data_IF_821442669625
#
_entry.id   IF_821442669625
#
_cell.length_a   1.000
_cell.length_b   1.000
_cell.length_c   1.000
_cell.angle_alpha   90.00
_cell.angle_beta   90.00
_cell.angle_gamma   90.00
#
_symmetry.space_group_name_H-M   'P 1'
#
loop_
_entity.id
_entity.type
_entity.pdbx_description
1 polymer ?
#
# COMPACT_ATOMS: atom_id res chain seq x y z
N UNK A 1 -16.31 -40.76 -0.18
CA UNK A 1 -15.77 -39.63 0.58
C UNK A 1 -14.88 -39.36 1.85
N UNK A 2 -15.68 -40.18 2.88
CA UNK A 2 -14.93 -40.11 4.27
C UNK A 2 -13.10 -40.56 4.27
N UNK A 3 -12.83 -41.84 3.51
CA UNK A 3 -11.24 -42.02 3.60
C UNK A 3 -10.42 -41.07 2.77
N UNK A 4 -11.08 -40.37 2.05
CA UNK A 4 -10.58 -38.72 1.36
C UNK A 4 -10.49 -38.13 2.30
N UNK A 5 -11.07 -37.25 3.24
CA UNK A 5 -10.95 -36.72 4.10
C UNK A 5 -10.32 -37.03 5.12
N UNK A 6 -10.18 -38.20 5.81
CA UNK A 6 -9.79 -39.08 6.61
C UNK A 6 -7.93 -38.97 6.31
N UNK A 7 -7.49 -38.86 5.16
CA UNK A 7 -6.29 -39.03 4.63
C UNK A 7 -5.67 -36.98 4.36
N UNK A 8 -6.79 -36.20 3.73
CA UNK A 8 -6.39 -35.15 3.79
C UNK A 8 -6.23 -34.66 5.64
N UNK A 9 -6.70 -34.69 6.22
CA UNK A 9 -6.91 -34.42 7.87
C UNK A 9 -5.11 -35.06 8.22
N UNK A 10 -5.16 -36.51 7.96
CA UNK A 10 -4.28 -37.14 8.60
C UNK A 10 -2.51 -36.39 8.16
N UNK A 11 -2.47 -36.01 6.70
CA UNK A 11 -1.53 -35.14 5.54
C UNK A 11 -1.72 -33.75 6.46
N UNK A 12 -2.57 -32.80 7.10
CA UNK A 12 -2.60 -31.24 6.67
C UNK A 12 -2.90 -30.81 8.27
N UNK A 13 -3.10 -31.90 9.08
CA UNK A 13 -3.38 -31.54 10.78
C UNK A 13 -2.85 -30.56 11.08
N UNK A 14 -1.76 -30.56 11.24
CA UNK A 14 -0.48 -29.33 11.58
C UNK A 14 -0.67 -28.06 10.98
N UNK A 15 -1.01 -27.54 9.89
CA UNK A 15 -1.21 -26.57 8.98
C UNK A 15 -3.02 -26.22 9.23
N UNK A 16 -3.60 -27.31 9.44
CA UNK A 16 -4.80 -27.03 9.98
C UNK A 16 -4.95 -26.25 11.01
N UNK A 17 -4.45 -27.28 12.22
CA UNK A 17 -4.46 -26.09 13.65
C UNK A 17 -3.69 -24.64 13.26
N UNK A 18 -2.60 -24.66 12.77
CA UNK A 18 -2.10 -23.32 12.37
C UNK A 18 -2.80 -22.23 12.10
N UNK A 19 -3.66 -22.72 11.08
CA UNK A 19 -4.86 -21.88 10.48
C UNK A 19 -5.79 -21.27 11.28
N UNK A 20 -6.35 -22.41 12.20
CA UNK A 20 -7.45 -21.84 13.47
C UNK A 20 -6.46 -21.21 14.78
N UNK A 21 -5.30 -21.63 14.91
CA UNK A 21 -4.77 -20.39 15.73
C UNK A 21 -4.61 -19.16 15.06
N UNK A 22 -4.38 -18.94 13.83
CA UNK A 22 -4.22 -17.71 12.81
C UNK A 22 -5.54 -17.07 13.19
N UNK A 23 -6.62 -17.40 12.88
CA UNK A 23 -7.78 -17.38 13.14
C UNK A 23 -8.30 -16.50 14.61
N UNK A 24 -7.91 -17.46 15.61
CA UNK A 24 -7.56 -16.56 16.75
C UNK A 24 -7.11 -15.61 17.30
N UNK A 25 -6.08 -15.32 16.55
CA UNK A 25 -4.81 -13.70 16.73
C UNK A 25 -5.49 -13.24 15.40
N UNK A 26 -6.17 -13.47 14.37
CA UNK A 26 -6.83 -12.06 13.79
C UNK A 26 -8.06 -11.75 14.40
N UNK A 27 -8.65 -12.91 15.14
CA UNK A 27 -9.95 -12.15 16.14
C UNK A 27 -9.49 -10.94 17.16
N UNK A 28 -8.64 -11.74 17.52
CA UNK A 28 -7.88 -10.64 18.71
C UNK A 28 -7.37 -9.45 18.39
N UNK A 29 -6.67 -9.24 17.09
CA UNK A 29 -6.49 -8.54 16.76
C UNK A 29 -6.93 -7.17 15.91
N UNK A 30 -7.92 -7.75 15.27
CA UNK A 30 -9.49 -7.18 14.46
C UNK A 30 -10.32 -6.76 15.47
N UNK A 31 -10.58 -7.37 16.70
CA UNK A 31 -12.15 -7.09 17.31
C UNK A 31 -11.45 -6.70 18.90
N UNK A 32 -10.01 -6.67 19.25
CA UNK A 32 -9.90 -6.67 21.01
C UNK A 32 -8.86 -6.12 20.89
N UNK A 33 -8.20 -5.59 20.15
CA UNK A 33 -6.80 -4.87 19.96
C UNK A 33 -7.61 -3.67 20.07
N UNK A 34 -6.59 -2.57 21.41
CA UNK A 34 -5.77 -1.22 21.12
C UNK A 34 -5.04 -0.98 20.42
N UNK A 35 -4.87 -0.01 19.04
CA UNK A 35 -3.88 0.46 18.76
C UNK A 35 -2.83 1.33 19.75
N UNK A 36 -2.99 1.83 20.82
CA UNK A 36 -2.35 1.98 22.02
C UNK A 36 -1.64 0.65 22.65
N UNK A 37 -1.81 -0.02 22.62
CA UNK A 37 -1.30 -1.32 23.10
C UNK A 37 -0.53 -1.85 22.24
N UNK A 38 0.67 -1.22 22.26
CA UNK A 38 2.18 -1.63 21.70
C UNK A 38 2.24 -3.28 21.80
N UNK A 39 2.38 -3.60 22.93
CA UNK A 39 2.89 -4.96 23.13
C UNK A 39 1.70 -5.97 22.65
N UNK A 40 0.41 -5.94 22.98
CA UNK A 40 -0.41 -6.70 22.54
C UNK A 40 -0.32 -6.57 20.82
N UNK A 41 0.16 -5.69 20.30
CA UNK A 41 -0.26 -5.28 19.13
C UNK A 41 1.00 -6.17 18.41
N UNK A 42 2.34 -5.96 18.83
CA UNK A 42 3.70 -6.47 18.40
C UNK A 42 3.33 -7.75 18.78
N UNK A 43 2.69 -8.57 19.76
CA UNK A 43 2.99 -9.83 20.04
C UNK A 43 1.94 -10.62 18.98
N UNK A 44 0.90 -9.97 18.52
CA UNK A 44 -0.40 -10.88 17.65
C UNK A 44 0.33 -10.92 16.46
N UNK A 45 1.22 -9.21 15.84
CA UNK A 45 1.84 -9.46 14.74
C UNK A 45 2.73 -10.42 14.46
N UNK A 46 3.89 -10.24 15.57
CA UNK A 46 5.22 -11.38 15.15
C UNK A 46 4.70 -12.93 15.05
N UNK A 47 3.60 -13.23 15.72
CA UNK A 47 2.86 -14.48 15.91
C UNK A 47 1.94 -14.74 14.79
N UNK A 48 1.26 -14.14 14.21
CA UNK A 48 0.68 -14.03 12.88
C UNK A 48 1.87 -14.22 11.58
N UNK A 49 2.95 -13.23 12.22
CA UNK A 49 4.14 -13.51 10.71
C UNK A 49 4.94 -14.67 10.67
N UNK A 50 5.09 -15.73 11.96
CA UNK A 50 5.44 -16.95 12.23
C UNK A 50 4.82 -17.86 11.52
N UNK A 51 3.18 -17.56 11.78
CA UNK A 51 2.94 -18.76 11.29
C UNK A 51 2.41 -18.84 10.13
N UNK A 52 2.10 -17.04 9.33
CA UNK A 52 2.49 -16.74 8.09
C UNK A 52 3.29 -18.11 7.27
N UNK A 53 4.79 -17.59 8.06
CA UNK A 53 5.99 -18.41 7.29
C UNK A 53 5.78 -19.72 7.57
N UNK A 54 5.19 -20.28 8.61
CA UNK A 54 5.04 -21.59 8.54
C UNK A 54 4.15 -22.59 7.58
N UNK A 55 3.25 -21.93 7.58
CA UNK A 55 1.91 -22.31 6.82
C UNK A 55 2.23 -21.95 5.19
N UNK A 56 3.07 -21.50 5.12
CA UNK A 56 3.76 -21.51 3.45
C UNK A 56 4.88 -22.95 3.52
N UNK A 57 6.08 -22.55 4.77
CA UNK A 57 6.96 -23.57 4.39
C UNK A 57 6.05 -25.17 4.25
N UNK A 58 4.85 -25.45 4.95
CA UNK A 58 4.70 -26.49 4.96
C UNK A 58 3.58 -26.63 3.09
N UNK A 59 2.68 -25.64 3.21
CA UNK A 59 1.66 -26.02 2.37
C UNK A 59 2.00 -25.25 0.94
N UNK A 60 3.47 -24.54 0.19
CA UNK A 60 3.70 -24.00 -0.80
C UNK A 60 3.22 -24.73 -1.79
N UNK A 61 3.40 -25.98 -2.28
CA UNK A 61 2.60 -26.83 -3.49
C UNK A 61 1.09 -27.25 -3.30
N UNK A 62 0.22 -26.53 -1.99
CA UNK A 62 -1.02 -26.71 -1.97
C UNK A 62 -1.41 -25.55 -2.14
N UNK A 63 -1.69 -25.01 -3.62
CA UNK A 63 -2.11 -24.02 -3.90
C UNK A 63 -3.94 -23.52 -3.08
N UNK A 64 -4.48 -24.99 -3.37
CA UNK A 64 -6.17 -24.45 -2.91
C UNK A 64 -6.25 -23.78 -1.49
N UNK A 65 -5.32 -25.24 -0.66
CA UNK A 65 -5.40 -24.77 1.03
C UNK A 65 -4.73 -23.13 0.89
N UNK A 66 -3.66 -22.90 0.71
CA UNK A 66 -3.37 -21.43 0.95
C UNK A 66 -4.00 -20.00 0.55
N UNK A 67 -4.97 -20.80 -0.84
CA UNK A 67 -5.90 -19.96 -0.96
C UNK A 67 -7.52 -19.42 -0.60
N UNK A 68 -7.78 -20.60 0.06
CA UNK A 68 -8.73 -20.89 1.28
C UNK A 68 -8.34 -20.43 2.45
N UNK A 69 -7.12 -20.79 3.03
CA UNK A 69 -6.64 -20.14 4.40
C UNK A 69 -6.33 -18.31 3.96
N UNK A 70 -6.19 -17.61 3.26
CA UNK A 70 -5.70 -16.20 2.82
C UNK A 70 -7.23 -15.77 2.89
N UNK A 71 -8.10 -16.29 2.23
CA UNK A 71 -9.28 -15.52 1.69
C UNK A 71 -10.07 -15.79 3.21
N UNK A 72 -10.22 -16.55 3.47
CA UNK A 72 -10.70 -17.07 5.47
C UNK A 72 -10.15 -16.14 6.41
N UNK A 73 -9.03 -15.42 6.23
CA UNK A 73 -8.33 -14.19 7.18
C UNK A 73 -8.63 -13.21 6.91
N UNK A 74 -8.79 -13.08 5.82
CA UNK A 74 -9.88 -11.57 5.39
C UNK A 74 -11.20 -11.82 5.56
N UNK A 75 -12.27 -12.72 5.42
CA UNK A 75 -13.12 -12.85 5.52
C UNK A 75 -13.57 -12.87 7.45
N UNK A 76 -12.98 -13.50 8.51
CA UNK A 76 -12.89 -13.27 9.47
C UNK A 76 -13.11 -11.69 9.72
N UNK A 77 -12.17 -10.58 9.26
CA UNK A 77 -12.26 -8.83 9.34
C UNK A 77 -13.41 -8.11 8.93
N UNK A 78 -14.27 -9.10 8.28
CA UNK A 78 -15.32 -8.70 7.57
C UNK A 78 -16.21 -7.29 8.15
N UNK A 79 -16.41 -7.45 9.44
CA UNK A 79 -16.91 -6.70 10.43
C UNK A 79 -16.41 -6.03 11.20
N UNK A 80 -15.15 -6.32 11.23
CA UNK A 80 -14.02 -6.01 11.97
C UNK A 80 -14.06 -4.09 11.68
N UNK A 81 -13.87 -3.13 13.26
CA UNK A 81 -14.07 -1.91 12.95
C UNK A 81 -12.42 -1.40 12.60
N UNK A 82 -12.04 -0.61 11.74
CA UNK A 82 -10.75 -0.38 11.65
C UNK A 82 -10.21 0.56 12.64
N UNK A 83 -8.87 0.42 13.01
CA UNK A 83 -7.95 1.04 14.38
C UNK A 83 -6.72 0.79 14.03
N UNK A 84 -6.57 0.55 13.18
CA UNK A 84 -5.09 1.33 13.11
C UNK A 84 -4.67 2.27 12.52
N UNK A 85 -6.39 2.33 11.72
CA UNK A 85 -5.62 3.95 11.19
C UNK A 85 -7.43 4.68 11.03
N UNK A 86 -7.41 5.86 10.88
CA UNK A 86 -9.23 6.62 11.03
C UNK A 86 -9.24 7.19 9.75
N UNK A 87 -8.64 6.58 8.61
CA UNK A 87 -8.88 7.19 7.46
C UNK A 87 -10.34 6.93 6.99
N UNK A 88 -11.03 6.13 7.46
CA UNK A 88 -11.94 4.91 6.47
C UNK A 88 -12.86 6.36 7.09
N UNK A 89 -13.13 7.09 7.99
CA UNK A 89 -13.96 8.11 8.29
C UNK A 89 -14.44 9.25 7.28
N UNK A 90 -12.76 9.46 6.80
CA UNK A 90 -12.76 10.36 5.60
C UNK A 90 -13.50 9.75 4.37
N UNK A 91 -12.85 8.50 4.29
CA UNK A 91 -13.38 7.92 2.57
C UNK A 91 -15.12 8.00 3.33
N UNK A 92 -15.94 7.69 4.16
CA UNK A 92 -17.33 7.65 4.38
C UNK A 92 -17.68 9.38 3.77
N UNK A 93 -17.17 10.45 4.25
CA UNK A 93 -17.48 11.37 4.74
C UNK A 93 -17.32 12.27 2.95
N UNK A 94 -16.68 11.73 2.25
CA UNK A 94 -16.51 11.83 0.85
C UNK A 94 -17.07 11.38 0.13
N UNK A 95 -17.44 10.22 0.38
CA UNK A 95 -18.12 9.35 -0.41
C UNK A 95 -19.81 10.03 -0.26
N UNK A 96 -20.36 10.66 1.00
CA UNK A 96 -21.42 11.11 0.93
C UNK A 96 -21.81 12.60 0.27
N UNK A 97 -20.53 13.53 0.82
CA UNK A 97 -20.43 14.20 -0.10
C UNK A 97 -20.91 14.23 -1.76
N UNK A 98 -20.66 13.00 -2.31
CA UNK A 98 -20.63 13.14 -3.46
C UNK A 98 -21.77 12.86 -4.09
N UNK A 99 -22.57 12.11 -3.12
CA UNK A 99 -24.06 11.57 -3.58
C UNK A 99 -24.65 12.48 -2.90
N UNK A 100 -24.40 14.24 -2.32
CA UNK A 100 -25.19 15.07 -2.50
C UNK A 100 -25.02 16.11 -3.23
N UNK A 101 -24.27 15.87 -4.21
CA UNK A 101 -23.84 16.74 -5.41
C UNK A 101 -22.71 17.90 -5.25
N UNK A 102 -21.52 17.32 -4.30
CA UNK A 102 -20.46 18.40 -3.43
C UNK A 102 -19.74 17.76 -3.81
N UNK A 103 -18.45 18.26 -4.21
CA UNK A 103 -17.07 17.74 -4.76
C UNK A 103 -16.16 17.98 -3.45
N UNK A 104 -16.06 16.76 -2.79
CA UNK A 104 -14.69 16.73 -1.86
C UNK A 104 -13.09 17.49 -1.72
N UNK A 105 -13.10 17.91 -3.11
CA UNK A 105 -12.20 18.59 -3.63
C UNK A 105 -12.18 20.36 -3.39
N UNK A 106 -14.01 20.50 -3.09
CA UNK A 106 -13.79 21.89 -3.33
C UNK A 106 -15.02 22.13 -1.38
N UNK A 107 -15.02 21.37 -0.91
CA UNK A 107 -15.43 21.47 0.24
C UNK A 107 -14.78 21.02 1.51
N UNK A 108 -14.56 21.94 2.78
CA UNK A 108 -13.85 21.42 3.55
C UNK A 108 -14.75 20.30 4.93
N UNK A 109 -14.48 19.49 5.48
CA UNK A 109 -15.18 18.91 6.38
C UNK A 109 -15.74 20.05 7.90
N UNK A 110 -14.79 20.90 7.82
CA UNK A 110 -15.01 21.67 9.17
C UNK A 110 -15.34 22.32 8.62
N UNK A 111 -15.77 23.26 7.93
CA UNK A 111 -16.51 24.26 7.32
C UNK A 111 -17.37 23.83 7.01
N UNK A 112 -17.95 22.78 6.21
CA UNK A 112 -19.71 22.33 6.43
C UNK A 112 -20.35 21.88 7.59
N UNK A 113 -19.57 21.53 8.72
CA UNK A 113 -20.49 21.39 10.01
C UNK A 113 -20.59 23.20 10.58
N UNK A 114 -19.53 23.49 10.63
CA UNK A 114 -20.23 25.00 11.34
C UNK A 114 -20.99 25.38 10.55
N UNK A 115 -21.22 25.86 9.05
CA UNK A 115 -22.09 26.47 8.70
C UNK A 115 -23.23 25.91 8.22
N UNK A 116 -23.62 24.58 8.52
CA UNK A 116 -25.13 23.87 8.31
C UNK A 116 -25.08 22.80 9.32
N UNK A 117 -24.41 22.40 10.30
CA UNK A 117 -24.63 22.00 11.49
C UNK A 117 -23.99 20.36 10.86
N UNK A 118 -25.47 19.75 10.93
CA UNK A 118 -24.87 18.35 10.14
C UNK A 118 -25.83 17.94 9.19
N UNK A 119 -25.29 18.30 7.92
CA UNK A 119 -25.44 17.97 6.77
C UNK A 119 -25.67 17.11 6.31
N UNK A 120 -25.00 15.68 6.59
CA UNK A 120 -24.84 14.38 6.22
C UNK A 120 -25.25 13.78 7.37
N UNK A 121 -25.57 12.24 7.35
CA UNK A 121 -25.68 11.23 8.25
C UNK A 121 -24.49 11.05 8.85
N UNK A 122 -24.38 10.68 10.17
CA UNK A 122 -23.02 10.81 11.32
C UNK A 122 -22.20 11.89 11.01
N UNK A 123 -23.01 13.01 10.58
CA UNK A 123 -21.17 14.21 10.59
C UNK A 123 -20.67 14.29 11.44
N UNK A 124 -21.42 14.07 12.91
CA UNK A 124 -20.69 14.78 14.04
C UNK A 124 -19.58 13.45 14.05
N UNK A 125 -19.96 12.47 14.66
CA UNK A 125 -19.15 11.10 14.28
C UNK A 125 -17.64 11.35 13.16
N UNK A 126 -18.19 11.25 12.22
CA UNK A 126 -16.96 11.46 10.86
C UNK A 126 -15.85 12.44 10.93
N UNK A 127 -16.26 13.87 11.36
CA UNK A 127 -15.42 14.65 11.37
C UNK A 127 -14.73 14.68 12.66
N UNK A 128 -15.56 14.19 13.64
CA UNK A 128 -15.08 13.98 15.10
C UNK A 128 -13.85 12.70 14.72
N UNK A 129 -14.01 11.60 14.46
CA UNK A 129 -13.19 10.54 14.07
C UNK A 129 -12.41 10.47 12.99
N UNK A 130 -12.32 11.18 11.95
CA UNK A 130 -11.40 11.62 10.86
C UNK A 130 -10.06 12.76 12.01
N UNK A 131 -10.52 13.15 12.71
CA UNK A 131 -9.55 14.33 13.22
C UNK A 131 -8.63 15.44 12.72
N UNK A 132 -8.69 16.81 13.37
CA UNK A 132 -8.83 17.83 12.92
C UNK A 132 -8.02 18.22 11.97
N UNK A 133 -6.73 17.31 11.18
CA UNK A 133 -5.81 17.56 10.18
C UNK A 133 -6.69 17.16 9.02
N UNK A 134 -7.10 15.72 8.96
CA UNK A 134 -8.24 15.85 7.99
C UNK A 134 -9.38 16.41 7.94
N UNK A 135 -10.04 16.70 8.60
CA UNK A 135 -11.24 17.46 8.27
C UNK A 135 -11.00 19.22 7.99
N UNK A 136 -9.62 19.60 7.81
CA UNK A 136 -9.23 21.06 8.06
C UNK A 136 -8.61 20.76 6.37
N UNK A 137 -8.50 20.13 5.62
CA UNK A 137 -7.93 19.81 4.27
C UNK A 137 -8.89 19.19 3.39
N UNK A 138 -8.65 19.70 2.23
CA UNK A 138 -9.37 18.74 0.82
C UNK A 138 -9.08 17.55 0.71
N UNK A 139 -9.45 17.32 -0.20
CA UNK A 139 -9.37 15.33 -0.38
C UNK A 139 -8.25 15.35 -0.89
N UNK A 140 -7.41 14.31 -0.56
CA UNK A 140 -5.66 13.94 -1.16
C UNK A 140 -6.57 12.44 -1.85
N UNK A 141 -7.71 11.90 -1.56
CA UNK A 141 -7.69 10.92 -2.34
C UNK A 141 -8.20 10.70 -4.27
N UNK A 142 -7.87 10.58 -4.88
CA UNK A 142 -7.61 10.53 -6.55
C UNK A 142 -9.43 9.77 -6.89
N UNK A 143 -9.66 10.73 -8.13
CA UNK A 143 -11.24 9.94 -8.22
C UNK A 143 -11.57 9.14 -8.44
N UNK A 144 -10.69 7.88 -8.62
CA UNK A 144 -11.55 6.34 -8.77
C UNK A 144 -11.59 6.06 -7.61
N UNK A 145 -10.66 6.48 -6.56
CA UNK A 145 -11.17 6.32 -4.63
C UNK A 145 -12.37 6.51 -4.49
N UNK A 146 -12.41 8.21 -4.91
CA UNK A 146 -13.75 8.88 -4.85
C UNK A 146 -14.84 7.99 -5.12
N UNK A 147 -15.06 7.73 -6.81
CA UNK A 147 -15.71 7.30 -6.97
C UNK A 147 -16.10 5.34 -6.20
N UNK A 148 -14.97 4.62 -5.52
CA UNK A 148 -15.84 3.36 -4.42
C UNK A 148 -16.26 4.40 -3.44
N UNK A 149 -15.78 5.12 -2.96
CA UNK A 149 -16.43 6.22 -1.93
C UNK A 149 -18.21 6.22 -1.52
N UNK A 150 -17.96 7.19 -2.65
CA UNK A 150 -19.73 6.98 -3.04
C UNK A 150 -20.31 6.48 -3.35
N UNK A 151 -20.11 5.09 -4.40
CA UNK A 151 -20.52 3.92 -4.25
C UNK A 151 -20.65 3.05 -2.99
N UNK A 152 -19.83 3.16 -2.46
CA UNK A 152 -20.06 2.75 -0.71
C UNK A 152 -21.17 3.31 0.44
N UNK A 153 -21.13 4.45 0.35
CA UNK A 153 -21.97 5.14 0.84
C UNK A 153 -23.21 5.11 0.25
N UNK A 154 -23.35 4.78 -1.01
CA UNK A 154 -25.00 4.81 -1.87
C UNK A 154 -25.63 3.87 -1.67
N UNK A 155 -24.71 2.33 -1.49
CA UNK A 155 -25.18 1.01 -1.34
C UNK A 155 -25.28 0.45 0.05
N UNK A 156 -25.01 1.45 1.16
CA UNK A 156 -25.04 1.29 2.31
C UNK A 156 -26.09 2.26 3.17
N UNK A 157 -26.62 3.53 2.27
CA UNK A 157 -26.94 4.18 2.64
C UNK A 157 -26.39 5.02 3.82
N UNK A 158 -27.10 4.90 4.95
CA UNK A 158 -26.76 5.43 6.42
C UNK A 158 -26.05 5.03 7.19
N UNK A 159 -25.24 3.60 6.70
CA UNK A 159 -24.62 3.11 7.82
C UNK A 159 -23.07 2.85 7.66
N UNK A 160 -22.49 3.65 8.57
CA UNK A 160 -20.50 3.40 8.44
C UNK A 160 -20.52 1.88 8.24
N UNK A 161 -20.92 1.04 9.33
CA UNK A 161 -20.62 -0.46 9.25
C UNK A 161 -21.04 -0.87 7.68
N UNK A 162 -22.07 -0.36 6.69
CA UNK A 162 -22.34 -0.83 6.07
C UNK A 162 -21.49 -0.01 5.01
N UNK A 163 -20.73 1.02 4.94
CA UNK A 163 -19.89 1.79 3.78
C UNK A 163 -18.60 0.55 4.22
N UNK A 164 -18.38 0.22 5.29
CA UNK A 164 -16.61 -0.39 5.72
C UNK A 164 -17.04 -1.75 4.70
N UNK A 165 -18.01 -2.39 5.27
CA UNK A 165 -18.18 -3.40 4.67
C UNK A 165 -18.16 -3.82 3.22
N UNK A 166 -18.83 -2.68 2.00
CA UNK A 166 -18.77 -2.63 0.98
C UNK A 166 -17.31 -1.94 0.50
N UNK A 167 -16.23 -0.82 1.12
CA UNK A 167 -14.91 -1.11 0.83
C UNK A 167 -14.13 -2.05 1.26
N UNK A 168 -14.31 -2.98 1.92
CA UNK A 168 -13.66 -4.18 2.53
C UNK A 168 -13.78 -4.95 1.40
N UNK A 169 -15.43 -4.90 0.77
CA UNK A 169 -15.59 -6.47 0.10
C UNK A 169 -14.93 -5.83 -1.39
N UNK A 170 -14.51 -4.78 -1.49
CA UNK A 170 -13.57 -4.45 -2.95
C UNK A 170 -12.58 -4.83 -3.03
N UNK A 171 -11.93 -3.86 -1.37
CA UNK A 171 -10.51 -4.26 -1.29
C UNK A 171 -10.14 -6.02 -1.36
N UNK A 172 -10.96 -6.94 -0.64
CA UNK A 172 -11.06 -8.27 -0.60
C UNK A 172 -10.99 -8.82 -2.20
N UNK A 173 -11.45 -8.28 -3.13
CA UNK A 173 -11.71 -8.79 -3.97
C UNK A 173 -10.79 -8.34 -5.61
N UNK A 174 -10.08 -7.32 -4.80
CA UNK A 174 -8.63 -6.89 -5.65
C UNK A 174 -7.56 -7.55 -4.72
N UNK A 175 -7.70 -8.02 -4.14
CA UNK A 175 -6.45 -9.07 -3.54
C UNK A 175 -6.57 -10.25 -3.92
N UNK A 176 -7.77 -11.00 -4.26
CA UNK A 176 -7.97 -12.43 -5.03
C UNK A 176 -7.73 -11.43 -6.28
N UNK A 177 -8.13 -11.02 -7.04
CA UNK A 177 -7.05 -10.56 -7.84
C UNK A 177 -6.11 -10.10 -8.58
N UNK A 178 -5.19 -9.77 -7.55
CA UNK A 178 -3.80 -9.82 -7.39
C UNK A 178 -2.92 -11.71 -7.02
N UNK A 179 -3.60 -12.19 -6.69
CA UNK A 179 -4.10 -13.29 -6.07
C UNK A 179 -3.53 -14.32 -7.77
N UNK A 180 -4.85 -14.28 -8.26
CA UNK A 180 -5.08 -14.40 -9.91
C UNK A 180 -3.94 -13.93 -10.63
N UNK A 181 -3.94 -12.64 -11.15
CA UNK A 181 -2.77 -12.05 -11.84
C UNK A 181 -1.43 -12.12 -11.38
N UNK A 182 -1.42 -11.85 -10.68
CA UNK A 182 0.37 -12.23 -9.74
C UNK A 182 0.66 -13.67 -10.10
N UNK A 183 0.00 -14.81 -10.12
CA UNK A 183 0.09 -15.53 -10.15
C UNK A 183 0.63 -15.87 -11.59
N UNK A 184 -0.36 -15.22 -12.36
CA UNK A 184 -0.21 -15.46 -14.25
C UNK A 184 1.56 -14.46 -14.43
N UNK A 185 1.64 -13.63 -13.72
CA UNK A 185 2.88 -12.91 -14.00
C UNK A 185 3.85 -13.68 -13.57
N UNK A 186 4.00 -14.40 -12.51
CA UNK A 186 4.90 -15.03 -11.99
C UNK A 186 5.49 -16.13 -12.95
N UNK A 187 4.48 -17.12 -13.56
CA UNK A 187 4.30 -17.75 -14.66
C UNK A 187 5.36 -17.41 -15.64
N UNK A 188 4.57 -16.46 -16.42
CA UNK A 188 5.18 -15.48 -17.39
C UNK A 188 6.50 -14.91 -17.19
N UNK A 189 6.84 -14.71 -16.09
CA UNK A 189 8.57 -14.64 -15.77
C UNK A 189 8.90 -16.14 -15.53
N UNK A 190 8.63 -16.78 -15.63
CA UNK A 190 9.69 -18.43 -15.78
C UNK A 190 9.62 -18.42 -13.76
N UNK A 191 9.14 -17.94 -12.97
CA UNK A 191 9.24 -17.54 -11.28
C UNK A 191 7.83 -18.50 -11.02
N UNK A 192 8.45 -19.21 -9.75
CA UNK A 192 7.86 -20.04 -9.07
C UNK A 192 6.35 -19.48 -8.21
N UNK A 193 4.89 -20.11 -8.66
CA UNK A 193 4.03 -19.37 -8.32
C UNK A 193 3.56 -19.46 -6.82
N UNK A 194 4.02 -19.93 -6.08
CA UNK A 194 3.57 -20.04 -4.82
C UNK A 194 4.17 -18.84 -3.84
N UNK A 195 5.48 -18.28 -4.85
CA UNK A 195 5.79 -16.57 -4.26
C UNK A 195 4.75 -15.71 -3.98
N UNK A 196 3.85 -15.95 -4.79
CA UNK A 196 2.06 -15.03 -4.53
C UNK A 196 1.74 -14.80 -3.35
N UNK A 197 2.09 -16.03 -2.40
CA UNK A 197 1.01 -16.38 -1.14
C UNK A 197 2.21 -15.41 0.28
N UNK A 198 3.78 -14.71 0.13
CA UNK A 198 4.26 -14.03 0.65
C UNK A 198 3.88 -12.97 0.18
N UNK A 199 3.14 -12.49 -0.18
CA UNK A 199 1.70 -11.54 -0.32
C UNK A 199 0.81 -11.93 0.44
N UNK A 200 -0.26 -12.83 -0.39
CA UNK A 200 -1.46 -13.37 -0.24
C UNK A 200 -1.90 -13.54 1.62
N UNK A 201 -0.68 -14.18 1.93
CA UNK A 201 -0.92 -14.51 3.69
C UNK A 201 0.00 -13.52 4.56
N UNK A 202 0.33 -12.34 3.91
CA UNK A 202 1.13 -11.53 5.03
C UNK A 202 0.29 -10.73 5.31
N UNK A 203 0.81 -11.10 6.87
CA UNK A 203 0.11 -10.32 7.78
C UNK A 203 -0.16 -8.71 7.95
N UNK A 204 0.98 -7.91 7.25
CA UNK A 204 0.64 -6.52 6.93
C UNK A 204 -0.06 -6.36 5.68
N UNK A 205 -0.54 -7.08 4.88
CA UNK A 205 -1.42 -6.80 3.87
C UNK A 205 -2.85 -7.35 4.65
N UNK A 206 -2.75 -7.92 5.60
CA UNK A 206 -4.60 -8.71 5.85
C UNK A 206 -4.95 -7.68 6.74
N UNK A 207 -3.96 -7.08 7.61
CA UNK A 207 -4.26 -6.54 9.15
C UNK A 207 -4.42 -4.55 8.56
N UNK A 208 -3.44 -4.45 7.16
CA UNK A 208 -3.47 -3.06 7.29
C UNK A 208 -4.46 -2.84 5.89
N UNK A 209 -4.45 -3.61 4.57
CA UNK A 209 -5.65 -3.29 3.37
C UNK A 209 -7.09 -3.75 3.78
N UNK A 210 -7.50 -5.39 4.35
CA UNK A 210 -8.77 -5.49 4.56
C UNK A 210 -9.03 -5.25 6.31
N UNK A 211 -8.42 -5.26 7.17
CA UNK A 211 -8.21 -4.57 8.38
C UNK A 211 -9.05 -3.37 8.18
N UNK A 212 -8.07 -2.40 8.01
CA UNK A 212 -8.25 -1.13 8.21
C UNK A 212 -8.16 -0.07 6.96
N UNK A 213 -9.14 -0.75 6.00
CA UNK A 213 -9.24 0.02 4.48
C UNK A 213 -8.27 0.47 3.65
N UNK A 214 -7.04 0.33 4.10
CA UNK A 214 -5.69 0.73 3.18
C UNK A 214 -5.88 0.11 1.91
N UNK A 215 -6.66 0.93 0.75
CA UNK A 215 -6.68 1.46 -0.83
C UNK A 215 -5.27 0.94 -1.49
N UNK A 216 -4.70 0.38 -1.12
CA UNK A 216 -3.01 -0.28 -1.82
C UNK A 216 -3.45 -1.49 -2.28
N UNK A 217 -4.50 -2.45 -1.85
CA UNK A 217 -4.67 -3.35 -2.43
C UNK A 217 -5.78 -3.22 -4.02
N UNK A 218 -6.37 -2.12 -3.73
CA UNK A 218 -7.01 -1.93 -5.57
C UNK A 218 -5.88 -1.61 -6.20
N UNK A 219 -4.65 -0.23 -5.61
CA UNK A 219 -4.12 0.15 -6.43
C UNK A 219 -3.19 -1.15 -7.01
N UNK A 220 -2.99 -1.85 -6.60
CA UNK A 220 -2.31 -2.59 -6.88
C UNK A 220 -2.43 -4.10 -7.93
N UNK A 221 -3.59 -4.05 -7.66
CA UNK A 221 -4.56 -4.76 -8.70
C UNK A 221 -4.59 -4.57 -9.38
N UNK A 222 -4.96 -3.45 -10.00
CA UNK A 222 -4.86 -2.35 -11.73
C UNK A 222 -3.33 -2.45 -12.08
N UNK A 223 -2.37 -2.08 -11.07
CA UNK A 223 -0.62 -2.34 -11.23
C UNK A 223 -0.82 -3.69 -11.85
N UNK A 224 -0.76 -4.42 -11.23
CA UNK A 224 -0.58 -6.01 -11.70
C UNK A 224 -1.24 -6.50 -12.55
N UNK A 225 -2.46 -6.44 -12.86
CA UNK A 225 -3.42 -6.41 -13.90
C UNK A 225 -2.45 -5.71 -15.55
N UNK A 226 -2.35 -4.63 -15.62
CA UNK A 226 -1.40 -3.75 -16.04
C UNK A 226 -0.59 -4.28 -16.98
N UNK A 227 0.32 -4.90 -15.91
CA UNK A 227 1.69 -5.70 -15.95
C UNK A 227 1.58 -6.96 -16.58
N UNK A 228 0.32 -7.87 -16.40
CA UNK A 228 -0.04 -9.06 -17.22
C UNK A 228 -0.33 -8.45 -18.66
N UNK A 229 -0.89 -7.38 -18.76
CA UNK A 229 -1.41 -7.17 -20.25
C UNK A 229 0.02 -6.74 -20.92
N UNK A 230 0.69 -6.17 -20.23
CA UNK A 230 1.46 -5.63 -20.78
C UNK A 230 2.53 -7.26 -21.22
N UNK A 231 3.11 -8.12 -21.07
CA UNK A 231 3.18 -9.29 -20.93
C UNK A 231 2.47 -9.99 -22.21
N UNK A 232 1.26 -9.63 -22.41
CA UNK A 232 0.30 -10.16 -23.46
C UNK A 232 0.09 -9.62 -24.54
N UNK A 233 1.20 -8.07 -25.08
CA UNK A 233 1.36 -7.52 -25.41
C UNK A 233 0.63 -6.38 -26.21
N UNK A 234 -0.87 -6.32 -25.02
CA UNK A 234 -2.09 -5.67 -24.96
C UNK A 234 -1.98 -4.53 -24.62
N UNK A 235 -0.98 -3.38 -24.97
CA UNK A 235 -0.16 -2.20 -24.44
C UNK A 235 -1.14 -1.26 -23.79
N UNK A 236 -1.84 -0.94 -25.25
CA UNK A 236 -2.95 -0.01 -25.25
C UNK A 236 -4.26 -0.46 -23.76
N UNK A 237 -4.42 -1.47 -23.75
CA UNK A 237 -5.54 -1.57 -22.73
C UNK A 237 -4.61 -1.70 -21.36
N UNK A 238 -3.25 -2.11 -21.29
CA UNK A 238 -2.50 -1.74 -19.87
C UNK A 238 -2.29 -0.22 -19.98
N UNK A 239 -2.95 0.73 -19.90
CA UNK A 239 -2.05 1.97 -20.28
C UNK A 239 -3.33 2.59 -19.55
N UNK A 240 -4.71 2.07 -20.26
CA UNK A 240 -6.32 2.58 -19.61
C UNK A 240 -6.33 1.89 -18.11
N UNK A 241 -5.46 0.50 -17.64
CA UNK A 241 -5.63 -0.08 -16.38
C UNK A 241 -4.70 0.34 -15.96
N UNK A 242 -3.33 1.22 -16.47
CA UNK A 242 -2.75 1.60 -15.35
C UNK A 242 -2.79 2.97 -14.75
N UNK A 243 -4.03 3.80 -16.09
CA UNK A 243 -4.72 4.62 -15.35
C UNK A 243 -5.49 4.84 -13.96
N UNK A 244 -6.11 3.83 -14.01
CA UNK A 244 -7.43 2.96 -13.17
C UNK A 244 -6.33 2.90 -11.57
N UNK A 245 -4.99 2.13 -11.82
CA UNK A 245 -4.19 2.21 -10.93
C UNK A 245 -3.57 3.97 -10.04
N UNK A 246 -3.23 4.29 -11.08
CA UNK A 246 -2.93 5.88 -10.77
C UNK A 246 -3.90 6.66 -10.12
N UNK A 247 -5.37 6.26 -10.68
CA UNK A 247 -6.46 7.40 -10.06
C UNK A 247 -6.98 6.22 -8.65
N UNK A 248 -6.36 5.35 -7.92
CA UNK A 248 -6.81 4.84 -6.80
C UNK A 248 -5.28 5.99 -5.64
N UNK A 249 -4.34 5.60 -6.14
CA UNK A 249 -2.85 6.51 -5.63
C UNK A 249 -2.33 6.51 -6.81
N UNK A 250 -1.41 7.77 -6.57
CA UNK A 250 -0.13 8.86 -7.07
C UNK A 250 0.91 7.54 -7.46
N UNK A 251 0.79 6.79 -6.20
CA UNK A 251 2.40 6.51 -6.57
C UNK A 251 3.26 5.65 -7.78
N UNK A 252 2.03 4.74 -8.62
CA UNK A 252 2.53 4.31 -9.43
C UNK A 252 2.83 5.45 -10.74
N UNK A 253 2.32 6.37 -10.84
CA UNK A 253 3.00 7.91 -11.24
C UNK A 253 5.11 8.21 -11.68
N UNK A 254 5.41 7.63 -10.38
CA UNK A 254 6.71 7.40 -10.41
C UNK A 254 7.54 6.67 -11.19
N UNK A 255 6.40 5.55 -12.05
CA UNK A 255 7.00 4.58 -12.87
C UNK A 255 6.54 5.29 -13.97
N UNK A 256 5.91 6.13 -14.90
CA UNK A 256 5.74 6.05 -16.08
C UNK A 256 6.84 6.66 -16.65
N UNK A 257 7.62 7.03 -16.42
CA UNK A 257 8.57 7.52 -17.15
C UNK A 257 9.85 6.38 -17.10
N UNK A 258 9.94 5.07 -16.82
CA UNK A 258 10.43 3.89 -16.81
C UNK A 258 10.10 3.15 -18.23
N UNK A 259 8.57 3.31 -18.49
CA UNK A 259 8.26 2.41 -19.97
C UNK A 259 9.00 3.23 -21.08
N UNK A 260 10.04 4.23 -21.06
CA UNK A 260 10.42 4.70 -22.09
C UNK A 260 11.74 4.32 -22.92
N UNK A 261 12.30 3.53 -22.25
CA UNK A 261 12.81 2.45 -23.13
C UNK A 261 12.32 0.67 -22.89
N UNK A 262 11.32 0.68 -22.32
CA UNK A 262 10.39 -0.22 -22.38
C UNK A 262 9.79 -0.56 -23.75
N UNK A 263 9.14 0.62 -23.76
CA UNK A 263 8.47 0.59 -25.27
C UNK A 263 9.35 1.54 -27.14
N UNK A 264 10.01 2.35 -25.96
CA UNK A 264 10.74 3.07 -27.26
C UNK A 264 9.81 4.50 -27.30
N UNK A 265 10.37 5.63 -27.88
CA UNK A 265 10.05 6.43 -27.74
C UNK A 265 8.31 7.01 -28.22
N UNK A 266 8.21 6.93 -29.40
CA UNK A 266 6.96 6.42 -29.51
C UNK A 266 5.95 6.02 -29.52
N UNK A 267 6.04 4.92 -29.10
CA UNK A 267 4.73 3.50 -28.24
C UNK A 267 4.63 4.36 -27.11
N UNK A 268 5.75 4.80 -26.00
CA UNK A 268 5.87 5.20 -25.10
C UNK A 268 5.38 6.34 -24.52
N UNK A 269 4.85 7.68 -26.09
CA UNK A 269 4.27 8.71 -26.20
C UNK A 269 2.94 8.67 -26.01
N UNK A 270 2.52 7.29 -26.72
CA UNK A 270 0.64 7.03 -26.95
C UNK A 270 0.44 6.10 -25.79
N UNK A 271 1.56 5.77 -25.02
CA UNK A 271 0.95 5.11 -23.64
C UNK A 271 0.70 6.00 -22.61
N UNK A 272 1.69 7.26 -22.35
CA UNK A 272 1.48 8.48 -21.53
C UNK A 272 0.25 8.69 -22.51
N UNK A 273 -0.29 9.10 -23.46
CA UNK A 273 -1.23 9.91 -24.08
C UNK A 273 -2.19 9.40 -23.33
N UNK A 274 -2.76 7.92 -23.73
CA UNK A 274 -3.66 6.71 -23.10
C UNK A 274 -3.97 7.14 -21.40
N UNK A 275 -2.53 7.00 -20.73
CA UNK A 275 -2.91 7.28 -19.20
C UNK A 275 -3.48 8.32 -19.24
N UNK A 276 -2.59 9.46 -19.42
CA UNK A 276 -3.42 10.99 -19.68
C UNK A 276 -4.64 11.48 -19.82
N UNK A 277 -5.06 10.59 -21.00
CA UNK A 277 -7.22 10.84 -21.32
C UNK A 277 -7.56 9.82 -20.34
N UNK A 278 -7.08 8.72 -19.61
CA UNK A 278 -7.68 8.37 -19.41
C UNK A 278 -8.14 8.62 -17.73
N UNK A 279 -7.15 9.88 -17.32
CA UNK A 279 -6.72 10.26 -15.74
C UNK A 279 -7.79 11.21 -16.26
N UNK A 280 -7.93 12.24 -16.81
CA UNK A 280 -8.70 13.06 -17.37
C UNK A 280 -10.18 12.57 -17.47
N UNK A 281 -10.22 11.90 -17.84
CA UNK A 281 -11.69 11.48 -17.86
C UNK A 281 -12.35 10.62 -16.59
N UNK A 282 -11.58 10.13 -15.99
CA UNK A 282 -11.82 9.93 -14.36
C UNK A 282 -12.15 10.99 -13.20
N UNK A 283 -11.15 12.10 -13.84
CA UNK A 283 -11.37 13.53 -13.07
C UNK A 283 -12.01 14.53 -13.72
N UNK A 284 -12.61 14.31 -14.53
CA UNK A 284 -13.66 15.11 -15.21
C UNK A 284 -14.98 15.16 -14.55
N UNK A 285 -15.34 14.61 -13.72
CA UNK A 285 -16.42 15.06 -13.05
C UNK A 285 -16.51 15.62 -11.83
N UNK A 286 -15.27 15.90 -10.93
CA UNK A 286 -14.76 16.68 -10.51
C UNK A 286 -14.01 18.28 -10.52
N UNK A 287 -14.22 18.34 -11.99
CA UNK A 287 -13.56 19.87 -12.31
C UNK A 287 -14.16 20.75 -12.15
N UNK A 288 -13.17 21.50 -11.50
CA UNK A 288 -13.84 23.10 -11.39
C UNK A 288 -11.94 24.00 -11.50
N UNK A 289 -12.44 25.28 -11.68
CA UNK A 289 -11.04 25.80 -11.68
C UNK A 289 -10.14 26.08 -10.54
N UNK A 290 -10.92 25.63 -9.04
CA UNK A 290 -10.32 25.39 -7.69
C UNK A 290 -9.80 24.20 -7.47
N UNK A 291 -10.25 23.06 -8.60
CA UNK A 291 -10.02 21.23 -8.43
C UNK A 291 -8.52 21.13 -7.68
N UNK A 292 -7.80 21.89 -9.02
CA UNK A 292 -6.12 21.81 -9.21
C UNK A 292 -5.62 21.77 -7.94
N UNK A 293 -5.97 22.81 -7.64
CA UNK A 293 -4.71 24.03 -6.41
C UNK A 293 -4.99 23.39 -5.23
N UNK A 294 -6.52 23.23 -4.82
CA UNK A 294 -6.48 22.53 -3.60
C UNK A 294 -6.65 21.25 -3.22
N UNK A 295 -6.38 20.39 -4.50
CA UNK A 295 -5.94 18.77 -4.49
C UNK A 295 -4.11 18.98 -4.47
N UNK A 296 -3.37 19.46 -5.20
CA UNK A 296 -1.69 20.08 -4.92
C UNK A 296 -1.28 20.70 -3.43
N UNK A 297 -2.26 21.78 -3.08
CA UNK A 297 -1.47 22.19 -1.66
C UNK A 297 -2.22 21.07 -0.64
N UNK A 298 -3.53 20.25 -0.63
CA UNK A 298 -3.35 19.07 -0.07
C UNK A 298 -2.19 17.84 0.33
N UNK A 299 -2.09 17.76 -1.48
CA UNK A 299 -0.98 16.99 -1.50
C UNK A 299 0.58 16.75 -1.20
N UNK A 300 0.82 18.63 -1.08
CA UNK A 300 2.29 19.37 -0.86
C UNK A 300 2.36 18.95 0.62
N UNK A 301 1.07 19.65 1.10
CA UNK A 301 1.26 19.18 2.83
C UNK A 301 1.87 18.07 3.66
N UNK A 302 1.31 16.91 2.22
CA UNK A 302 1.78 15.30 3.05
C UNK A 302 3.31 14.93 3.19
N UNK A 303 4.23 16.08 1.91
CA UNK A 303 5.37 16.18 1.85
C UNK A 303 6.56 17.09 2.73
N UNK A 304 5.71 17.77 3.27
CA UNK A 304 6.28 18.97 4.24
C UNK A 304 6.19 19.14 5.53
N UNK A 305 5.44 18.47 6.12
CA UNK A 305 4.66 18.80 7.23
C UNK A 305 4.79 17.38 8.22
N UNK A 306 4.99 15.92 7.64
CA UNK A 306 4.93 14.69 8.80
C UNK A 306 5.81 14.04 8.64
N UNK A 307 6.44 13.43 9.80
CA UNK A 307 7.00 12.65 10.36
C UNK A 307 6.26 11.70 10.84
N UNK A 308 6.54 10.44 10.39
CA UNK A 308 6.30 8.66 10.84
C UNK A 308 7.12 7.50 9.84
N UNK A 309 7.95 6.92 10.93
CA UNK A 309 8.48 6.20 10.45
C UNK A 309 9.48 6.50 9.59
N UNK A 310 10.04 7.56 9.81
CA UNK A 310 10.76 8.49 9.21
C UNK A 310 12.49 7.79 9.42
N UNK A 311 13.05 7.13 8.21
CA UNK A 311 14.48 6.75 8.10
C UNK A 311 15.40 7.76 7.89
N UNK A 312 16.67 7.70 6.61
CA UNK A 312 16.89 8.81 6.85
C UNK A 312 16.58 10.57 6.90
N UNK A 313 15.74 10.77 6.80
CA UNK A 313 15.39 12.12 7.01
C UNK A 313 15.74 12.21 8.78
N UNK A 314 15.45 11.21 9.66
CA UNK A 314 15.88 11.14 11.25
C UNK A 314 17.01 11.50 11.33
N UNK A 315 18.09 10.70 10.84
CA UNK A 315 19.68 10.68 10.54
C UNK A 315 19.78 12.55 10.47
N UNK A 316 19.47 13.02 9.43
CA UNK A 316 19.57 14.55 8.89
C UNK A 316 19.08 15.26 10.24
N UNK A 317 17.68 15.35 10.52
CA UNK A 317 17.34 15.62 11.79
C UNK A 317 18.30 15.79 12.50
N UNK A 318 18.47 14.59 13.30
CA UNK A 318 19.61 14.39 14.39
C UNK A 318 21.13 15.48 14.22
N UNK A 319 21.28 15.31 13.08
CA UNK A 319 22.65 15.46 12.81
C UNK A 319 22.58 17.61 12.58
N UNK A 320 21.42 17.70 12.00
CA UNK A 320 21.52 19.35 11.81
C UNK A 320 21.18 19.90 12.83
N UNK A 321 19.83 19.59 13.93
CA UNK A 321 19.49 19.95 15.31
C UNK A 321 20.61 20.07 16.04
N UNK A 322 21.25 19.13 15.91
CA UNK A 322 22.90 19.30 17.26
C UNK A 322 23.57 20.71 15.96
N UNK A 323 23.31 21.17 14.99
CA UNK A 323 24.05 22.35 14.37
C UNK A 323 23.00 23.15 14.72
N UNK A 324 21.94 23.44 15.16
CA UNK A 324 21.29 24.45 15.82
C UNK A 324 20.12 24.76 14.55
N UNK A 325 20.03 24.00 13.99
CA UNK A 325 18.82 23.73 12.82
C UNK A 325 17.33 23.42 13.59
N UNK A 326 16.42 24.23 13.09
CA UNK A 326 15.08 24.54 13.64
C UNK A 326 14.12 23.31 13.02
N UNK A 327 13.97 22.37 13.81
CA UNK A 327 13.50 20.95 12.74
C UNK A 327 11.95 21.23 11.88
N UNK A 328 11.37 22.38 12.29
CA UNK A 328 10.34 23.27 11.19
C UNK A 328 9.98 23.47 10.51
N UNK A 329 11.67 24.55 9.76
CA UNK A 329 12.35 24.74 8.90
C UNK A 329 12.88 23.62 8.35
N UNK A 330 13.85 22.59 9.04
CA UNK A 330 14.55 21.50 7.95
C UNK A 330 13.15 20.80 7.42
N UNK A 331 12.15 20.34 7.69
CA UNK A 331 11.34 19.21 7.41
C UNK A 331 10.97 20.07 5.77
N UNK A 332 10.62 21.93 5.64
CA UNK A 332 9.93 22.05 4.63
C UNK A 332 11.43 22.34 3.38
N UNK A 333 12.09 22.45 4.21
CA UNK A 333 13.40 22.28 3.01
C UNK A 333 13.80 20.91 2.55
N UNK A 334 13.27 19.94 3.27
CA UNK A 334 13.70 18.70 2.70
C UNK A 334 13.00 18.51 2.22
N UNK A 335 11.34 18.41 2.11
CA UNK A 335 9.87 18.11 1.53
C UNK A 335 9.98 18.74 0.31
N UNK A 336 10.95 20.16 0.59
CA UNK A 336 11.30 20.59 -1.22
C UNK A 336 12.18 20.10 -2.25
N UNK A 337 13.18 19.24 -0.91
CA UNK A 337 14.81 18.67 -2.22
C UNK A 337 14.31 17.84 -2.32
N UNK A 338 13.56 16.56 -1.60
CA UNK A 338 13.48 15.03 -1.48
C UNK A 338 12.24 14.84 -2.61
N UNK A 339 11.45 15.59 -3.66
CA UNK A 339 10.71 15.31 -4.90
C UNK A 339 12.08 15.44 -6.13
N UNK A 340 12.87 16.50 -5.90
CA UNK A 340 14.18 16.77 -7.04
C UNK A 340 15.27 15.77 -7.42
N UNK A 341 15.22 14.68 -5.66
CA UNK A 341 16.39 13.47 -5.46
C UNK A 341 15.72 12.23 -6.36
N UNK A 342 14.53 12.53 -6.21
CA UNK A 342 13.41 11.32 -6.19
C UNK A 342 13.11 11.28 -8.24
N UNK A 343 13.08 12.46 -8.36
CA UNK A 343 13.00 12.84 -9.89
C UNK A 343 14.40 12.23 -10.53
N UNK A 344 15.45 12.80 -10.27
CA UNK A 344 16.83 12.36 -10.49
C UNK A 344 16.92 10.92 -10.86
N UNK A 345 16.75 10.29 -9.63
CA UNK A 345 16.68 9.00 -8.75
C UNK A 345 15.85 8.10 -10.15
N UNK A 346 14.45 8.59 -10.90
CA UNK A 346 13.81 7.74 -12.17
C UNK A 346 14.29 7.95 -12.77
N UNK A 347 14.82 9.60 -13.42
CA UNK A 347 15.73 9.42 -14.59
C UNK A 347 16.79 8.77 -14.86
N UNK A 348 17.67 8.59 -13.76
CA UNK A 348 19.00 7.62 -14.06
C UNK A 348 18.19 6.37 -14.52
N UNK A 349 17.02 5.70 -13.61
CA UNK A 349 16.59 4.39 -13.87
C UNK A 349 16.26 4.33 -14.89
N UNK A 350 15.47 4.96 -15.75
CA UNK A 350 14.68 6.13 -16.73
C UNK A 350 15.72 5.56 -17.87
N UNK A 351 17.25 6.35 -17.96
CA UNK A 351 17.75 6.61 -19.22
C UNK A 351 19.21 5.64 -19.09
N UNK A 352 19.73 5.42 -17.93
CA UNK A 352 21.24 4.33 -17.84
C UNK A 352 20.50 3.11 -17.71
N UNK A 353 19.60 2.37 -16.56
CA UNK A 353 19.53 1.16 -17.31
C UNK A 353 18.69 0.43 -18.10
N UNK A 354 18.87 -0.63 -18.48
CA UNK A 354 18.23 -1.55 -19.46
C UNK A 354 16.51 -2.16 -19.20
N UNK A 355 15.81 -0.84 -19.03
CA UNK A 355 14.53 -1.36 -19.14
C UNK A 355 13.46 -2.31 -20.30
N UNK A 356 14.47 -2.85 -21.31
CA UNK A 356 13.50 -3.52 -22.21
C UNK A 356 12.84 -4.82 -22.07
N UNK A 357 12.92 -5.51 -20.89
CA UNK A 357 12.35 -6.94 -20.37
C UNK A 357 11.82 -6.11 -19.04
N UNK A 358 10.52 -6.59 -18.91
CA UNK A 358 9.32 -6.88 -17.88
C UNK A 358 10.16 -7.11 -16.45
N UNK A 359 11.06 -8.16 -16.73
CA UNK A 359 11.90 -7.97 -15.12
C UNK A 359 12.93 -7.16 -15.17
N UNK A 360 13.47 -6.64 -15.77
CA UNK A 360 14.45 -5.25 -15.81
C UNK A 360 13.78 -4.42 -14.86
N UNK A 361 12.39 -4.04 -15.67
CA UNK A 361 11.48 -2.76 -15.95
C UNK A 361 11.13 -2.85 -13.95
N UNK A 362 10.73 -4.15 -13.50
CA UNK A 362 9.97 -4.36 -12.31
C UNK A 362 11.14 -4.14 -11.81
N UNK A 363 12.02 -4.71 -11.13
CA UNK A 363 13.14 -4.31 -10.74
C UNK A 363 13.89 -3.21 -10.75
N UNK A 364 13.43 -2.43 -11.93
CA UNK A 364 13.62 -0.95 -11.77
C UNK A 364 12.29 -0.24 -10.91
N UNK A 365 11.62 -0.33 -11.01
CA UNK A 365 10.10 0.13 -10.21
C UNK A 365 10.62 -0.69 -8.99
N UNK A 366 10.83 -1.32 -8.03
CA UNK A 366 11.37 -1.66 -6.88
C UNK A 366 12.11 -0.94 -6.03
N UNK A 367 13.66 -0.59 -7.31
CA UNK A 367 14.35 0.22 -6.53
C UNK A 367 14.37 1.71 -6.18
N UNK A 368 13.54 1.91 -7.72
CA UNK A 368 13.16 3.46 -7.49
C UNK A 368 12.07 3.61 -6.42
N UNK A 369 11.56 2.77 -5.62
CA UNK A 369 10.51 2.82 -4.57
C UNK A 369 10.73 2.54 -3.70
N UNK A 370 11.97 2.30 -3.22
CA UNK A 370 12.52 1.89 -2.30
C UNK A 370 13.23 2.79 -1.66
N UNK A 371 14.39 3.41 -2.87
CA UNK A 371 14.91 4.74 -2.48
C UNK A 371 13.77 5.79 -2.10
N UNK A 372 12.76 6.04 -3.24
CA UNK A 372 11.97 7.30 -2.51
C UNK A 372 11.46 6.85 -1.18
N UNK A 373 11.31 6.19 -0.43
CA UNK A 373 10.47 5.33 1.09
C UNK A 373 11.58 5.31 2.08
N UNK A 374 12.97 5.24 1.15
CA UNK A 374 14.03 5.51 2.23
C UNK A 374 14.25 7.05 2.87
N UNK A 375 13.97 7.76 1.28
CA UNK A 375 14.23 9.50 1.26
C UNK A 375 12.93 9.96 1.99
N UNK A 376 11.71 9.54 2.57
CA UNK A 376 10.73 10.14 2.64
C UNK A 376 10.70 10.40 4.67
N UNK A 377 10.26 11.71 4.41
CA UNK A 377 9.96 12.09 6.27
C UNK A 377 8.87 10.67 7.12
N UNK A 378 7.77 10.55 6.08
CA UNK A 378 6.62 9.65 6.22
C UNK A 378 7.11 8.40 5.50
N UNK A 379 6.79 7.22 6.13
CA UNK A 379 6.78 5.47 5.86
C UNK A 379 5.07 4.85 6.31
N UNK A 380 4.58 5.26 6.33
CA UNK A 380 3.55 4.23 6.79
C UNK A 380 3.48 3.28 6.10
N UNK A 381 3.33 2.41 6.97
CA UNK A 381 3.09 0.65 6.92
C UNK A 381 2.66 0.06 6.07
N UNK A 382 1.34 0.62 5.19
CA UNK A 382 0.48 -0.01 4.45
C UNK A 382 1.77 0.47 2.54
N UNK A 383 2.55 1.50 2.84
CA UNK A 383 2.93 1.58 1.93
C UNK A 383 4.42 0.52 1.44
N UNK A 384 4.89 -0.23 2.38
CA UNK A 384 5.85 -1.13 2.01
C UNK A 384 5.02 -2.20 1.23
N UNK A 385 3.45 -2.23 1.16
CA UNK A 385 2.91 -3.86 0.78
C UNK A 385 3.17 -3.66 -1.13
N UNK A 386 3.70 -2.18 -1.33
CA UNK A 386 3.94 -2.46 -2.71
C UNK A 386 5.04 -2.98 -3.16
N UNK A 387 6.27 -2.50 -2.36
CA UNK A 387 7.50 -3.42 -2.24
C UNK A 387 7.67 -4.43 -2.29
N UNK A 388 6.58 -5.25 -1.04
CA UNK A 388 6.31 -6.63 -0.67
C UNK A 388 5.87 -7.24 -2.38
N UNK A 389 4.78 -6.64 -3.01
CA UNK A 389 4.27 -7.14 -4.21
C UNK A 389 5.65 -7.15 -5.53
N UNK A 390 6.30 -5.72 -5.75
CA UNK A 390 7.33 -5.94 -6.42
C UNK A 390 8.53 -6.94 -6.35
N UNK A 391 8.78 -7.52 -5.15
CA UNK A 391 9.70 -8.34 -4.37
C UNK A 391 9.45 -9.44 -4.83
N UNK A 392 7.76 -9.83 -5.27
CA UNK A 392 7.75 -11.46 -5.71
C UNK A 392 8.00 -11.55 -7.03
N UNK A 393 8.00 -10.43 -8.07
CA UNK A 393 8.76 -10.59 -9.53
C UNK A 393 10.39 -10.32 -9.42
N UNK A 394 10.99 -10.13 -8.80
CA UNK A 394 12.37 -9.48 -8.88
C UNK A 394 13.44 -11.09 -7.97
N UNK A 395 14.07 -10.27 -7.72
CA UNK A 395 15.17 -11.68 -6.67
C UNK A 395 15.58 -11.04 -5.42
N UNK A 396 15.06 -9.75 -5.03
CA UNK A 396 15.30 -9.20 -3.61
C UNK A 396 13.85 -9.23 -2.87
N UNK A 397 14.46 -9.90 -1.68
CA UNK A 397 13.64 -10.41 -0.51
C UNK A 397 13.18 -9.78 0.52
N UNK A 398 14.25 -8.16 0.75
CA UNK A 398 14.52 -7.20 2.11
C UNK A 398 13.17 -6.68 2.37
N UNK A 399 11.94 -6.35 0.96
CA UNK A 399 10.78 -5.88 1.12
C UNK A 399 9.78 -6.58 2.50
N UNK A 400 10.53 -8.48 2.33
CA UNK A 400 9.55 -9.18 3.58
C UNK A 400 10.03 -9.18 4.70
N UNK A 401 11.30 -8.39 5.14
CA UNK A 401 11.34 -8.21 6.09
C UNK A 401 11.24 -6.91 6.51
N UNK A 402 10.92 -6.21 5.75
CA UNK A 402 10.70 -4.63 5.96
C UNK A 402 9.39 -4.68 6.74
N UNK A 403 8.16 -5.60 6.12
CA UNK A 403 7.09 -5.83 6.27
C UNK A 403 6.50 -6.77 7.57
N UNK A 404 7.97 -7.65 7.99
CA UNK A 404 8.41 -7.80 9.00
C UNK A 404 8.37 -6.78 10.48
N UNK A 405 8.70 -5.52 9.94
CA UNK A 405 9.67 -5.55 11.26
C UNK A 405 8.63 -3.45 11.46
N UNK A 406 8.28 -3.29 9.94
CA UNK A 406 7.72 -1.98 9.90
C UNK A 406 6.81 -1.53 10.88
N UNK A 407 6.14 -2.79 11.64
CA UNK A 407 5.60 -2.91 12.95
C UNK A 407 5.87 -1.87 14.00
N UNK A 408 7.36 -2.23 14.18
CA UNK A 408 7.77 -1.23 15.24
C UNK A 408 7.43 0.51 15.00
N UNK A 409 7.44 0.72 13.87
CA UNK A 409 6.68 2.19 13.79
C UNK A 409 5.73 2.68 14.62
N UNK A 410 4.98 0.95 15.01
CA UNK A 410 3.43 1.39 15.61
C UNK A 410 3.93 1.65 17.31
N UNK A 411 4.75 1.86 17.95
CA UNK A 411 5.03 2.26 19.22
C UNK A 411 4.83 3.88 18.99
N UNK A 412 4.87 4.31 18.09
CA UNK A 412 4.27 5.99 18.44
C UNK A 412 3.02 5.92 18.76
N UNK A 413 1.98 5.33 18.17
CA UNK A 413 0.97 5.58 18.61
C UNK A 413 0.43 5.13 20.04
N UNK A 414 1.63 4.51 20.67
CA UNK A 414 1.57 4.03 22.09
C UNK A 414 1.33 5.41 23.20
N UNK A 415 1.89 6.39 22.74
CA UNK A 415 2.05 7.88 23.63
C UNK A 415 1.19 9.04 22.86
N UNK A 416 0.92 9.84 23.83
CA UNK A 416 -0.49 10.64 22.99
C UNK A 416 0.74 11.65 22.16
N UNK A 417 1.55 11.80 22.07
CA UNK A 417 2.75 12.79 21.66
C UNK A 417 2.99 12.52 19.84
N UNK A 418 2.54 10.92 19.38
CA UNK A 418 3.13 10.47 18.29
C UNK A 418 4.70 10.26 18.30
N UNK A 419 5.16 10.30 19.09
CA UNK A 419 6.70 10.40 18.94
C UNK A 419 6.70 9.07 18.69
N UNK A 420 7.86 9.17 18.02
CA UNK A 420 8.94 7.98 17.18
C UNK A 420 9.62 7.35 18.32
N UNK A 421 10.11 5.90 18.39
CA UNK A 421 11.29 5.83 19.24
C UNK A 421 12.49 5.16 18.36
N UNK A 422 13.63 6.36 18.13
CA UNK A 422 14.54 6.00 17.31
C UNK A 422 15.37 4.68 17.68
N UNK A 423 15.26 3.94 18.92
CA UNK A 423 15.81 2.51 18.58
C UNK A 423 15.33 1.95 18.46
N UNK A 424 13.98 1.40 18.28
CA UNK A 424 13.19 0.84 17.73
C UNK A 424 12.92 0.77 16.21
N UNK A 425 12.80 1.95 15.58
CA UNK A 425 13.13 2.68 13.76
C UNK A 425 14.69 1.63 13.54
N UNK A 426 15.85 2.46 14.82
CA UNK A 426 17.29 1.48 14.42
C UNK A 426 17.22 0.09 14.30
N UNK A 427 16.04 -0.70 14.64
CA UNK A 427 16.83 -2.44 14.65
C UNK A 427 15.46 -2.32 13.69
N UNK A 428 14.17 -1.87 13.14
CA UNK A 428 13.74 -2.20 11.81
C UNK A 428 15.21 -2.02 10.48
N UNK A 429 15.19 -0.58 10.53
CA UNK A 429 15.98 0.07 9.62
C UNK A 429 17.32 -0.79 8.77
N UNK A 430 18.02 -1.17 10.07
CA UNK A 430 19.32 -2.27 9.96
C UNK A 430 19.08 -3.36 9.77
N UNK A 431 17.51 -3.95 10.14
CA UNK A 431 17.11 -5.29 9.88
C UNK A 431 17.38 -5.39 8.05
N UNK A 432 16.64 -4.13 7.70
CA UNK A 432 16.46 -4.07 6.37
C UNK A 432 17.50 -3.56 5.39
N UNK A 433 18.69 -2.71 6.09
CA UNK A 433 19.33 -2.55 5.28
C UNK A 433 20.46 -3.71 4.88
N UNK A 434 20.38 -4.16 6.34
CA UNK A 434 21.41 -5.59 6.58
C UNK A 434 21.02 -6.45 5.49
N UNK A 435 19.90 -6.81 5.42
CA UNK A 435 19.46 -7.53 4.46
C UNK A 435 19.39 -7.79 3.21
N UNK A 436 19.15 -6.49 2.62
CA UNK A 436 19.06 -6.06 1.66
C UNK A 436 20.80 -5.53 0.95
N UNK A 437 21.58 -5.59 1.58
CA UNK A 437 23.16 -5.42 1.66
C UNK A 437 23.62 -6.79 1.57
N UNK A 438 23.58 -7.45 2.16
CA UNK A 438 23.56 -8.97 1.79
C UNK A 438 23.07 -9.74 0.43
N UNK A 439 21.79 -9.47 0.31
CA UNK A 439 21.26 -9.57 -1.05
C UNK A 439 21.94 -9.58 -2.28
N UNK A 440 22.12 -7.90 -1.96
CA UNK A 440 23.27 -7.29 -3.31
C UNK A 440 24.49 -7.88 -3.56
N UNK A 441 25.03 -7.98 -2.16
CA UNK A 441 26.42 -9.04 -2.63
C UNK A 441 26.26 -10.38 -3.03
N UNK A 442 25.35 -11.00 -2.40
CA UNK A 442 25.06 -12.32 -2.94
C UNK A 442 24.58 -12.49 -4.46
N UNK A 443 24.40 -11.52 -4.59
CA UNK A 443 23.55 -11.85 -6.05
C UNK A 443 24.52 -10.95 -7.49
N UNK A 444 25.70 -10.11 -6.76
CA UNK A 444 26.45 -9.98 -7.33
C UNK A 444 27.39 -10.98 -7.30
N UNK A 445 27.90 -11.67 -7.00
CA UNK A 445 28.83 -13.08 -6.70
C UNK A 445 28.19 -13.99 -7.53
N UNK A 446 26.87 -14.05 -7.46
CA UNK A 446 26.71 -15.31 -8.66
C UNK A 446 26.57 -14.47 -10.14
N UNK A 447 26.37 -13.03 -10.06
CA UNK A 447 27.00 -13.12 -11.39
C UNK A 447 28.34 -12.90 -11.81
N UNK A 448 29.45 -12.68 -10.94
CA UNK A 448 30.86 -13.06 -11.23
C UNK A 448 30.75 -14.76 -11.59
N UNK A 449 30.57 -15.48 -10.80
CA UNK A 449 30.39 -16.98 -10.89
C UNK A 449 30.24 -17.88 -12.17
N UNK A 450 28.80 -16.98 -12.64
CA UNK A 450 28.24 -17.19 -13.81
C UNK A 450 28.42 -16.16 -14.91
N UNK A 451 30.05 -15.57 -15.21
CA UNK A 451 30.16 -14.67 -15.94
C UNK A 451 30.40 -15.43 -17.28
N UNK A 452 29.51 -15.03 -18.23
CA UNK A 452 30.16 -16.24 -19.52
C UNK A 452 31.54 -15.59 -20.25
N UNK A 453 32.12 -17.21 -20.58
CA UNK A 453 32.60 -17.55 -21.44
C UNK A 453 31.14 -17.72 -22.80
#
# INVERSE_FOLDING_TARGET
>A
MIQRAISYWKLHRIPILMVLVSILFYISFGYHLDRTDFLKLLGLYLALFFLCYKLIQFEKWNFKFLAITGTLFRIILLFAEPNLSQDFYRFIWDGQLINNGMSPYLHLPKDLIIEHGHPMHNAAELVSGMGSLSASNYSNYPPLNQFIFAMSTWLSGKSVVGSVLVMRTVIILSDLGILYFGRKLLQKLNKSTHLIFWYFLNPLVILELTGNLHFEGVMLFFFIWSMCLLCNKKWLLAAIVYALSISIKLVPLLFLPLFLKYFGIKKSMLFYAVVGVTTVILAFPFYSPDFANNYMDTVGLWFSNFEFNAGFYNAIKKVAVNFDAKPWELIKDYGKITPIIVIATVALFTFFRDNKKISSLLTSMLWVLTLYYFLSATVHPWYIIFLVVLSLFTEFRFPLVWSLTVILSYWAYSNAGFKENYWLLSVEYIAVYGFMFYEIVRLHNKKMLFSKN
#
